data_IF_820523897443
#
_entry.id   IF_820523897443
#
_cell.length_a   1.000
_cell.length_b   1.000
_cell.length_c   1.000
_cell.angle_alpha   90.00
_cell.angle_beta   90.00
_cell.angle_gamma   90.00
#
_symmetry.space_group_name_H-M   'P 1'
#
loop_
_entity.id
_entity.type
_entity.pdbx_description
1 polymer ?
#
# COMPACT_ATOMS: atom_id res chain seq x y z
N UNK A 1 22.50 12.00 -0.01
CA UNK A 1 21.23 11.55 0.36
C UNK A 1 20.68 10.32 -0.47
N UNK A 2 20.73 10.69 -2.50
CA UNK A 2 19.96 8.96 -2.84
C UNK A 2 20.93 7.81 -2.09
N UNK A 3 22.52 7.99 -2.76
CA UNK A 3 23.22 6.71 -2.30
C UNK A 3 23.00 6.20 -1.08
N UNK A 4 22.72 7.11 0.26
CA UNK A 4 22.82 6.36 1.68
C UNK A 4 21.00 5.94 1.83
N UNK A 5 19.73 6.23 1.02
CA UNK A 5 19.14 5.50 1.16
C UNK A 5 19.16 4.17 0.45
N UNK A 6 19.78 4.08 -0.30
CA UNK A 6 20.15 2.96 -1.36
C UNK A 6 20.83 1.94 -0.76
N UNK A 7 21.87 2.45 0.08
CA UNK A 7 22.79 1.32 1.21
C UNK A 7 22.10 0.95 2.06
N UNK A 8 21.01 2.12 2.85
CA UNK A 8 20.15 1.37 4.06
C UNK A 8 18.93 0.14 3.29
N UNK A 9 18.34 0.71 2.23
CA UNK A 9 17.58 -0.28 1.78
C UNK A 9 18.32 -1.61 1.06
N UNK A 10 19.49 -2.01 0.55
CA UNK A 10 20.11 -2.84 0.48
C UNK A 10 20.71 -3.78 1.76
N UNK A 11 20.63 -3.03 2.82
CA UNK A 11 21.17 -3.72 4.11
C UNK A 11 19.89 -4.08 4.88
N UNK A 12 19.01 -4.04 4.82
CA UNK A 12 17.64 -4.28 5.05
C UNK A 12 17.22 -5.47 4.26
N UNK A 13 17.19 -5.17 3.09
CA UNK A 13 16.55 -6.39 2.41
C UNK A 13 17.94 -7.91 2.90
N UNK A 14 18.85 -7.37 2.98
CA UNK A 14 20.48 -8.61 2.86
C UNK A 14 19.73 -9.38 4.81
N UNK A 15 19.27 -8.45 5.60
CA UNK A 15 18.84 -8.64 6.84
C UNK A 15 17.34 -9.79 6.75
N UNK A 16 17.00 -9.83 5.26
CA UNK A 16 15.71 -10.37 4.89
C UNK A 16 14.24 -9.61 6.00
N UNK A 17 14.24 -8.31 5.93
CA UNK A 17 13.54 -7.72 6.25
C UNK A 17 12.28 -7.35 5.24
N UNK A 18 11.12 -7.83 5.72
CA UNK A 18 10.05 -7.90 4.91
C UNK A 18 10.31 -6.69 3.56
N UNK A 19 10.40 -6.68 2.34
CA UNK A 19 10.35 -5.57 1.13
C UNK A 19 9.05 -4.50 1.52
N UNK A 20 8.52 -4.46 2.29
CA UNK A 20 7.99 -2.99 2.00
C UNK A 20 8.02 -2.21 3.43
N UNK A 21 8.46 -3.12 4.57
CA UNK A 21 9.25 -2.33 6.01
C UNK A 21 10.67 -1.66 5.47
N UNK A 22 11.26 -2.31 4.37
CA UNK A 22 12.73 -1.82 3.85
C UNK A 22 12.54 -0.24 3.25
N UNK A 23 11.41 -0.49 1.92
CA UNK A 23 10.90 0.38 1.23
C UNK A 23 10.71 1.26 2.30
N UNK A 24 9.53 1.86 3.84
CA UNK A 24 9.19 2.36 4.37
C UNK A 24 10.20 3.14 5.20
N UNK A 25 10.72 2.70 5.90
CA UNK A 25 12.50 2.74 6.40
C UNK A 25 13.26 3.54 5.70
N UNK A 26 13.54 3.26 4.23
CA UNK A 26 14.46 3.75 3.63
C UNK A 26 13.68 5.49 3.46
N UNK A 27 12.44 5.44 2.94
CA UNK A 27 11.71 6.53 2.80
C UNK A 27 11.67 7.42 4.15
N UNK A 28 11.77 7.16 5.13
CA UNK A 28 11.64 7.82 6.78
C UNK A 28 12.98 8.22 6.72
N UNK A 29 14.30 7.36 6.49
CA UNK A 29 15.22 8.16 6.62
C UNK A 29 15.76 9.03 5.41
N UNK A 30 15.06 8.95 4.70
CA UNK A 30 15.36 10.23 3.19
C UNK A 30 14.51 11.68 4.20
N UNK A 31 13.27 11.84 4.83
CA UNK A 31 12.92 12.67 4.97
C UNK A 31 13.34 13.24 6.23
N UNK A 32 13.77 12.61 6.76
CA UNK A 32 14.92 13.01 8.29
C UNK A 32 15.67 13.43 7.52
N UNK A 33 16.50 13.25 6.70
CA UNK A 33 17.98 13.57 5.84
C UNK A 33 17.41 14.96 5.96
N UNK A 34 16.17 15.41 4.87
CA UNK A 34 15.71 16.38 4.14
C UNK A 34 15.36 17.51 5.27
N UNK A 35 15.20 17.03 6.58
CA UNK A 35 14.88 18.13 7.51
C UNK A 35 13.11 18.46 7.13
N UNK A 36 12.99 17.99 6.07
CA UNK A 36 10.97 18.92 5.99
C UNK A 36 10.17 17.89 6.38
N UNK A 37 9.71 18.11 7.67
CA UNK A 37 8.50 17.15 8.19
C UNK A 37 7.28 17.00 7.38
N UNK A 38 6.82 18.64 6.95
CA UNK A 38 5.61 18.24 5.69
C UNK A 38 5.72 17.46 4.71
N UNK A 39 6.73 16.58 4.42
CA UNK A 39 6.77 15.34 3.63
C UNK A 39 6.22 14.02 4.63
N UNK A 40 6.04 14.24 5.42
CA UNK A 40 5.23 13.38 6.40
C UNK A 40 3.88 12.91 6.38
N UNK A 41 3.26 14.25 6.03
CA UNK A 41 1.69 14.10 5.65
C UNK A 41 1.92 13.82 4.48
N UNK A 42 2.77 14.24 2.95
CA UNK A 42 2.33 13.26 1.89
C UNK A 42 2.56 12.22 1.77
N UNK A 43 3.45 11.87 2.79
CA UNK A 43 3.87 9.87 3.65
C UNK A 43 2.59 9.22 3.60
N UNK A 44 1.75 10.09 4.35
CA UNK A 44 0.20 9.46 5.38
C UNK A 44 -0.59 9.54 3.40
N UNK A 45 -0.33 10.57 3.11
CA UNK A 45 -1.50 10.75 1.70
C UNK A 45 -1.04 9.71 0.79
N UNK A 46 -0.29 9.48 0.14
CA UNK A 46 0.43 8.15 -0.49
C UNK A 46 0.22 7.11 -0.12
N UNK A 47 0.24 6.59 1.20
CA UNK A 47 -0.57 5.22 1.74
C UNK A 47 -1.41 5.23 1.44
N UNK A 48 -2.54 6.00 2.19
CA UNK A 48 -4.27 5.76 2.04
C UNK A 48 -4.12 5.81 0.33
N UNK A 49 -3.60 6.73 -0.76
CA UNK A 49 -4.22 6.62 -2.18
C UNK A 49 -3.42 5.89 -2.47
N UNK A 50 -2.34 5.18 -2.40
CA UNK A 50 -2.37 3.45 -2.49
C UNK A 50 -3.27 2.32 -1.96
N UNK A 51 -3.85 2.23 -1.10
CA UNK A 51 -5.12 1.73 -0.83
C UNK A 51 -6.52 1.86 -1.19
N UNK A 52 -6.75 3.15 -2.24
CA UNK A 52 -7.73 3.80 -2.88
C UNK A 52 -7.73 3.04 -4.05
N UNK A 53 -6.89 1.70 -4.58
CA UNK A 53 -7.06 1.46 -6.07
C UNK A 53 -8.24 0.33 -5.96
N UNK A 54 -9.09 1.05 -7.03
CA UNK A 54 -9.96 0.29 -7.66
C UNK A 54 -10.21 -1.41 -7.31
N UNK A 55 -9.40 -2.49 -7.23
CA UNK A 55 -9.34 -3.45 -6.65
C UNK A 55 -9.53 -3.70 -5.76
N UNK A 56 -9.67 -3.36 -4.54
CA UNK A 56 -9.83 -3.26 -3.16
C UNK A 56 -11.22 -2.72 -3.16
N UNK A 57 -11.95 -1.92 -3.86
CA UNK A 57 -13.25 -1.68 -4.34
C UNK A 57 -14.28 -2.63 -4.76
N UNK A 58 -13.34 -2.98 -5.66
CA UNK A 58 -14.22 -4.84 -6.53
C UNK A 58 -14.43 -5.31 -5.54
N UNK A 59 -13.80 -5.93 -4.70
CA UNK A 59 -14.30 -7.06 -3.40
C UNK A 59 -15.50 -6.75 -3.27
N UNK A 60 -15.72 -5.69 -2.24
CA UNK A 60 -16.86 -5.45 -1.98
C UNK A 60 -18.53 -5.46 -3.53
N UNK A 61 -17.98 -4.62 -3.98
CA UNK A 61 -18.99 -4.95 -5.53
C UNK A 61 -19.30 -6.04 -5.87
N UNK A 62 -17.77 -7.01 -6.01
CA UNK A 62 -18.50 -8.56 -5.91
C UNK A 62 -19.27 -9.10 -4.95
N UNK A 63 -19.33 -8.96 -3.58
CA UNK A 63 -19.78 -9.98 -3.08
C UNK A 63 -21.25 -9.11 -3.09
N UNK A 64 -21.51 -7.98 -2.80
CA UNK A 64 -22.94 -7.15 -3.07
C UNK A 64 -23.29 -7.64 -4.36
N UNK A 65 -22.83 -8.11 -5.49
CA UNK A 65 -23.45 -8.62 -6.52
C UNK A 65 -23.44 -10.63 -6.32
N UNK A 66 -23.03 -10.86 -5.70
CA UNK A 66 -23.30 -12.09 -5.17
C UNK A 66 -24.15 -12.24 -4.31
N UNK A 67 -24.58 -11.24 -3.79
CA UNK A 67 -25.87 -10.97 -2.83
C UNK A 67 -26.94 -11.11 -3.56
N UNK A 68 -27.39 -10.08 -3.95
CA UNK A 68 -28.04 -9.49 -5.23
C UNK A 68 -28.55 -11.09 -6.06
N UNK A 69 -27.56 -11.73 -6.77
CA UNK A 69 -27.79 -13.13 -7.88
C UNK A 69 -28.23 -13.96 -6.70
N UNK A 70 -28.09 -14.18 -5.29
CA UNK A 70 -28.81 -14.67 -4.79
C UNK A 70 -30.38 -14.67 -4.39
N UNK A 71 -30.34 -13.93 -3.69
CA UNK A 71 -31.64 -13.05 -3.69
C UNK A 71 -32.52 -12.72 -4.91
N UNK A 72 -32.39 -12.95 -5.91
CA UNK A 72 -33.07 -12.73 -7.06
C UNK A 72 -33.26 -13.77 -7.80
N UNK A 73 -32.91 -15.12 -6.97
CA UNK A 73 -33.00 -16.55 -7.71
C UNK A 73 -32.04 -16.72 -8.85
N UNK A 74 -31.19 -16.05 -9.58
CA UNK A 74 -30.43 -16.28 -10.35
C UNK A 74 -29.95 -17.14 -10.13
N UNK A 75 -29.26 -17.74 -9.17
CA UNK A 75 -28.38 -18.91 -8.58
C UNK A 75 -28.72 -19.75 -8.91
N UNK A 76 -30.01 -19.93 -8.58
CA UNK A 76 -31.10 -21.08 -9.09
C UNK A 76 -31.43 -21.38 -10.23
N UNK A 77 -31.42 -20.76 -11.12
CA UNK A 77 -31.99 -20.59 -12.55
C UNK A 77 -30.36 -20.70 -13.45
N UNK A 78 -29.16 -21.23 -12.58
CA UNK A 78 -27.88 -21.56 -13.62
C UNK A 78 -27.72 -22.73 -13.22
#
# INVERSE_FOLDING_TARGET
MGFSMLFAFLILMILGVPLFLSLLSTSLLGIIMLGDFSLLRVMSQQFFGGMDVFSLMAIPFFILAGILMNRSGLTDRL
#
